data_IF_053674867568
#
_entry.id   IF_053674867568
#
_cell.length_a   1.000
_cell.length_b   1.000
_cell.length_c   1.000
_cell.angle_alpha   90.00
_cell.angle_beta   90.00
_cell.angle_gamma   90.00
#
_symmetry.space_group_name_H-M   'P 1'
#
loop_
_entity.id
_entity.type
_entity.pdbx_description
1 polymer ?
#
# COMPACT_ATOMS: atom_id res chain seq x y z
N UNK A 1 -5.18 -14.76 8.96
CA UNK A 1 -5.82 -13.56 9.02
C UNK A 1 -4.71 -12.73 8.07
N UNK A 2 -3.47 -12.96 7.26
CA UNK A 2 -3.00 -12.22 6.25
C UNK A 2 -3.97 -12.21 5.26
N UNK A 3 -4.57 -13.30 4.88
CA UNK A 3 -5.52 -13.72 3.88
C UNK A 3 -6.50 -12.88 3.89
N UNK A 4 -7.21 -12.35 4.87
CA UNK A 4 -8.55 -11.37 5.07
C UNK A 4 -7.94 -10.41 4.80
N UNK A 5 -6.71 -9.73 5.08
CA UNK A 5 -6.05 -8.21 4.54
C UNK A 5 -5.66 -7.92 3.11
N UNK A 6 -5.05 -9.49 2.49
CA UNK A 6 -4.72 -9.60 1.08
C UNK A 6 -6.57 -9.67 0.06
N UNK A 7 -6.98 -10.41 0.75
CA UNK A 7 -8.69 -9.89 0.37
C UNK A 7 -9.31 -8.50 0.30
N UNK A 8 -9.06 -7.72 1.44
CA UNK A 8 -9.64 -6.58 1.51
C UNK A 8 -8.61 -5.65 0.48
N UNK A 9 -7.20 -5.92 0.37
CA UNK A 9 -6.57 -5.20 -0.54
C UNK A 9 -7.00 -5.26 -1.78
N UNK A 10 -6.93 -5.67 -2.25
CA UNK A 10 -7.83 -6.50 -3.50
C UNK A 10 -9.12 -5.96 -3.71
N UNK A 11 -9.93 -6.06 -3.08
CA UNK A 11 -11.00 -5.07 -3.28
C UNK A 11 -10.63 -3.54 -3.09
N UNK A 12 -9.95 -3.03 -2.53
CA UNK A 12 -9.55 -1.66 -2.99
C UNK A 12 -8.76 -1.26 -3.94
N UNK A 13 -8.48 -2.20 -4.41
CA UNK A 13 -7.72 -2.23 -5.70
C UNK A 13 -8.38 -2.05 -6.93
N UNK A 14 -9.74 -2.91 -6.55
CA UNK A 14 -10.49 -3.48 -7.79
C UNK A 14 -11.40 -1.69 -7.72
N UNK A 15 -12.21 -1.29 -6.36
CA UNK A 15 -12.47 0.25 -6.44
C UNK A 15 -11.53 1.62 -7.13
N UNK A 16 -10.69 1.22 -7.27
CA UNK A 16 -9.49 2.36 -7.87
C UNK A 16 -8.46 2.77 -6.25
N UNK A 17 -8.91 2.86 -5.44
CA UNK A 17 -8.22 3.28 -4.32
C UNK A 17 -6.57 2.29 -4.26
N UNK A 18 -6.19 1.72 -5.12
CA UNK A 18 -4.79 0.85 -4.66
C UNK A 18 -3.87 1.35 -5.84
N UNK A 19 -4.31 2.17 -6.52
CA UNK A 19 -3.02 2.35 -7.62
C UNK A 19 -1.93 2.55 -7.22
N UNK A 20 -1.10 2.95 -6.08
CA UNK A 20 0.10 3.05 -5.59
C UNK A 20 0.52 1.52 -5.14
N UNK A 21 0.00 0.77 -4.69
CA UNK A 21 -0.33 -0.60 -4.44
C UNK A 21 0.02 -1.79 -5.52
N UNK A 22 -1.21 -1.09 -6.63
CA UNK A 22 -0.32 -2.05 -7.83
C UNK A 22 0.68 -2.00 -8.29
N UNK A 23 1.53 -0.60 -8.20
CA UNK A 23 2.31 0.05 -9.15
C UNK A 23 3.70 -0.71 -7.84
N UNK A 24 3.45 -0.69 -6.68
CA UNK A 24 4.44 -1.55 -5.85
C UNK A 24 4.57 -2.96 -6.07
N UNK A 25 3.33 -3.69 -6.28
CA UNK A 25 3.24 -4.85 -6.53
C UNK A 25 4.09 -5.23 -7.81
N UNK A 26 3.45 -4.62 -8.85
CA UNK A 26 4.22 -4.60 -10.34
C UNK A 26 5.75 -4.68 -10.48
N UNK A 27 6.08 -3.38 -10.00
CA UNK A 27 7.89 -3.70 -9.63
C UNK A 27 8.35 -4.68 -8.81
N UNK A 28 7.71 -5.29 -8.10
CA UNK A 28 7.86 -6.42 -7.20
C UNK A 28 7.87 -7.84 -8.46
N UNK A 29 6.78 -7.88 -8.63
CA UNK A 29 6.73 -8.75 -9.82
C UNK A 29 7.91 -8.51 -10.73
N UNK A 30 8.23 -7.53 -11.53
CA UNK A 30 9.18 -7.57 -12.53
C UNK A 30 10.25 -8.39 -12.13
N UNK A 31 10.94 -7.62 -10.45
CA UNK A 31 12.05 -7.93 -9.75
C UNK A 31 11.83 -9.82 -9.07
N UNK A 32 11.13 -10.50 -9.50
CA UNK A 32 10.84 -11.96 -8.78
C UNK A 32 11.20 -13.11 -10.16
N UNK A 33 10.84 -12.06 -11.06
CA UNK A 33 10.14 -13.14 -12.48
C UNK A 33 8.84 -13.85 -12.58
N UNK A 34 7.92 -13.28 -11.77
CA UNK A 34 6.73 -13.48 -11.60
C UNK A 34 5.80 -14.07 -13.31
N UNK A 35 5.21 -14.97 -12.78
CA UNK A 35 4.48 -15.69 -14.01
C UNK A 35 3.70 -14.19 -15.21
N UNK A 36 3.64 -13.84 -16.31
CA UNK A 36 2.91 -13.05 -17.07
C UNK A 36 1.69 -13.05 -16.34
N UNK A 37 0.98 -14.56 -16.03
CA UNK A 37 -0.20 -14.28 -16.08
C UNK A 37 -0.82 -14.17 -15.14
N UNK A 38 0.11 -14.01 -13.58
CA UNK A 38 -0.39 -13.37 -12.21
C UNK A 38 -0.06 -11.74 -12.59
N UNK A 39 0.94 -11.17 -13.43
CA UNK A 39 0.79 -9.50 -13.72
C UNK A 39 -0.16 -9.27 -14.07
N UNK A 40 -0.82 -10.39 -15.10
CA UNK A 40 -2.06 -9.83 -15.90
C UNK A 40 -2.93 -9.85 -14.75
N UNK A 41 -3.09 -10.44 -14.31
CA UNK A 41 -4.16 -10.65 -13.19
C UNK A 41 -4.30 -9.70 -12.30
N UNK A 42 -3.40 -8.90 -11.74
CA UNK A 42 -3.00 -7.91 -10.89
C UNK A 42 -3.27 -6.75 -12.27
N UNK A 43 -3.41 -6.48 -13.44
CA UNK A 43 -3.70 -5.51 -14.30
C UNK A 43 -5.25 -5.39 -14.50
N UNK A 44 -5.49 -6.53 -14.50
CA UNK A 44 -7.22 -7.00 -14.93
C UNK A 44 -8.11 -6.39 -13.24
N UNK A 45 -7.37 -6.73 -11.95
CA UNK A 45 -8.16 -6.49 -10.89
C UNK A 45 -7.88 -4.79 -10.40
N UNK A 46 -6.93 -4.46 -10.98
CA UNK A 46 -6.56 -2.60 -11.27
C UNK A 46 -7.35 -1.95 -12.27
N UNK A 47 -8.13 -2.43 -13.21
CA UNK A 47 -8.87 -2.18 -13.89
C UNK A 47 -10.54 -2.42 -13.57
N UNK A 48 -11.06 -3.10 -12.79
CA UNK A 48 -11.93 -3.25 -11.99
C UNK A 48 -12.84 -4.27 -12.71
N UNK A 49 -12.13 -5.38 -13.89
CA UNK A 49 -12.47 -6.47 -13.86
C UNK A 49 -11.82 -7.63 -13.69
N UNK A 50 -11.72 -8.44 -12.35
CA UNK A 50 -11.12 -9.35 -11.86
C UNK A 50 -11.81 -10.57 -12.26
N UNK A 51 -11.56 -11.74 -12.48
CA UNK A 51 -11.82 -12.90 -12.39
C UNK A 51 -11.42 -13.59 -11.23
N UNK A 52 -12.91 -14.30 -10.97
CA UNK A 52 -12.98 -15.29 -9.41
C UNK A 52 -11.50 -16.46 -9.27
N UNK A 53 -11.24 -16.92 -10.65
CA UNK A 53 -9.86 -17.56 -9.97
C UNK A 53 -8.63 -17.38 -10.35
N UNK A 54 -8.70 -15.52 -10.72
CA UNK A 54 -7.57 -15.07 -11.57
C UNK A 54 -7.47 -14.16 -9.86
N UNK A 55 -8.12 -13.93 -9.23
CA UNK A 55 -8.33 -13.25 -7.72
C UNK A 55 -7.99 -14.15 -6.33
N UNK A 56 -8.39 -15.25 -6.62
CA UNK A 56 -7.89 -16.46 -5.73
C UNK A 56 -6.60 -16.90 -5.63
N UNK A 57 -6.05 -16.87 -7.61
CA UNK A 57 -4.18 -16.45 -7.53
C UNK A 57 -3.94 -15.68 -7.26
N UNK A 58 -4.36 -14.52 -7.04
CA UNK A 58 -3.29 -13.43 -7.18
C UNK A 58 -3.07 -13.49 -5.86
N UNK A 59 -4.45 -13.48 -4.76
CA UNK A 59 -4.82 -13.62 -3.77
C UNK A 59 -3.83 -14.80 -2.68
N UNK A 60 -3.41 -15.81 -3.18
CA UNK A 60 -2.36 -16.64 -2.75
C UNK A 60 -0.95 -16.18 -2.94
N UNK A 61 -0.87 -15.68 -4.09
CA UNK A 61 0.73 -15.06 -4.14
C UNK A 61 1.11 -13.48 -3.61
N UNK A 62 0.31 -13.02 -3.19
CA UNK A 62 0.23 -11.92 -2.11
C UNK A 62 0.26 -12.09 -0.80
N UNK A 63 -0.46 -13.25 -0.37
CA UNK A 63 -0.23 -14.18 0.98
C UNK A 63 1.00 -14.34 1.13
N UNK A 64 1.41 -15.41 0.37
CA UNK A 64 2.72 -15.95 0.12
C UNK A 64 3.92 -14.05 0.92
N UNK A 65 3.95 -13.85 -0.51
CA UNK A 65 4.82 -12.34 -0.69
C UNK A 65 4.91 -11.62 1.10
N UNK A 66 3.43 -11.40 1.79
CA UNK A 66 3.37 -10.78 2.79
C UNK A 66 3.85 -11.53 3.99
N UNK A 67 3.64 -13.00 4.09
CA UNK A 67 4.33 -14.16 4.90
C UNK A 67 6.35 -13.70 4.96
N UNK A 68 6.77 -13.32 3.51
CA UNK A 68 7.87 -13.35 3.23
C UNK A 68 8.37 -12.05 3.49
N UNK A 69 7.61 -11.11 3.08
CA UNK A 69 8.24 -9.53 3.54
C UNK A 69 7.12 -8.50 4.42
N UNK A 70 7.41 -8.47 5.55
CA UNK A 70 6.59 -8.08 6.67
C UNK A 70 6.21 -6.65 6.25
N UNK A 71 7.24 -5.89 5.61
CA UNK A 71 7.23 -4.25 5.05
C UNK A 71 5.65 -4.37 3.73
N UNK A 72 5.71 -5.43 2.97
CA UNK A 72 4.75 -5.61 2.32
C UNK A 72 3.53 -5.87 3.17
N UNK A 73 3.37 -6.70 3.94
CA UNK A 73 1.85 -6.51 4.47
C UNK A 73 1.81 -5.29 5.29
N UNK A 74 2.71 -4.61 5.95
CA UNK A 74 2.18 -2.97 6.46
C UNK A 74 1.39 -2.57 5.37
N UNK A 75 2.32 -2.22 3.79
CA UNK A 75 1.44 -1.83 3.12
C UNK A 75 0.41 -2.09 2.68
N UNK A 76 -0.25 -3.17 2.46
CA UNK A 76 -1.56 -3.86 2.14
C UNK A 76 -2.44 -3.99 3.47
N UNK A 77 -1.85 -3.64 5.07
CA UNK A 77 -3.46 -3.51 5.75
C UNK A 77 -3.59 -1.85 5.50
N UNK A 78 -2.41 -1.20 5.56
CA UNK A 78 -2.82 0.47 5.16
C UNK A 78 -3.63 0.62 3.93
N UNK A 79 -3.79 -0.22 2.81
CA UNK A 79 -4.42 0.18 2.08
C UNK A 79 -6.23 -0.46 1.81
N UNK A 80 -5.96 -1.41 3.00
CA UNK A 80 -7.09 -2.77 3.16
C UNK A 80 -8.28 -1.72 4.39
N UNK A 81 -7.03 -0.98 5.33
CA UNK A 81 -7.92 -0.14 6.30
C UNK A 81 -8.87 0.50 5.71
N UNK A 82 -10.01 0.58 6.42
CA UNK A 82 -10.86 1.81 6.24
C UNK A 82 -10.72 2.97 6.47
N UNK A 83 -11.72 3.85 5.10
CA UNK A 83 -11.25 5.04 5.23
C UNK A 83 -11.19 6.23 6.43
N UNK A 84 -11.85 5.15 7.48
CA UNK A 84 -11.68 6.17 8.79
C UNK A 84 -10.88 6.08 9.68
N UNK A 85 -9.22 5.41 9.50
CA UNK A 85 -8.52 5.00 10.59
C UNK A 85 -7.22 5.39 10.16
N UNK A 86 -7.10 6.74 8.48
CA UNK A 86 -5.47 7.18 8.65
C UNK A 86 -5.50 8.26 8.75
N UNK A 87 -5.71 9.21 9.80
CA UNK A 87 -5.52 10.71 9.48
C UNK A 87 -4.01 10.23 10.48
N UNK A 88 -2.99 10.21 9.97
CA UNK A 88 -1.60 10.07 10.39
C UNK A 88 -0.70 9.91 9.22
N UNK A 89 -0.94 10.45 7.82
CA UNK A 89 0.05 10.67 7.07
C UNK A 89 0.84 11.86 7.65
N UNK A 90 2.40 12.10 8.26
CA UNK A 90 3.41 12.71 8.38
C UNK A 90 3.55 13.51 7.13
N UNK A 91 2.72 14.86 7.12
CA UNK A 91 3.04 15.78 6.40
C UNK A 91 4.41 16.63 6.65
N UNK A 92 5.61 16.61 6.06
CA UNK A 92 7.08 16.46 5.89
C UNK A 92 6.71 18.11 5.95
N UNK A 93 6.45 19.05 7.12
CA UNK A 93 7.45 20.26 6.92
C UNK A 93 8.60 20.03 6.77
N UNK A 94 9.59 19.80 5.63
CA UNK A 94 11.03 19.97 5.51
C UNK A 94 11.01 22.06 6.14
N UNK A 95 12.42 21.54 6.06
CA UNK A 95 12.80 23.11 6.75
C UNK A 95 12.03 24.44 6.02
N UNK A 96 11.71 25.19 6.10
CA UNK A 96 11.95 26.75 6.10
C UNK A 96 11.62 27.44 7.52
N UNK A 97 12.92 27.23 8.49
CA UNK A 97 13.25 28.46 8.34
C UNK A 97 12.11 29.90 9.27
N UNK A 98 12.45 30.03 10.76
CA UNK A 98 12.73 31.09 10.83
C UNK A 98 12.17 31.00 12.62
N UNK A 99 13.46 31.27 12.97
CA UNK A 99 13.79 32.11 13.67
C UNK A 99 12.77 32.61 14.93
N UNK A 100 13.03 32.01 16.43
CA UNK A 100 12.39 32.15 17.52
C UNK A 100 13.84 32.15 18.61
N UNK A 101 15.05 32.93 18.24
CA UNK A 101 15.61 33.17 18.44
C UNK A 101 15.65 33.54 20.39
N UNK A 102 15.86 33.12 21.42
CA UNK A 102 15.70 33.54 22.65
C UNK A 102 15.98 35.07 22.80
N UNK A 103 15.25 35.84 23.14
CA UNK A 103 15.07 36.70 23.41
C UNK A 103 15.21 36.85 24.88
N UNK A 104 16.49 36.23 25.89
CA UNK A 104 16.16 36.94 27.28
C UNK A 104 16.23 38.17 27.34
N UNK A 105 15.85 39.05 28.59
CA UNK A 105 16.39 39.86 29.22
C UNK A 105 14.92 41.30 28.57
N UNK A 106 13.85 41.04 29.70
CA UNK A 106 13.34 42.61 30.78
C UNK A 106 13.30 42.31 31.95
N UNK A 107 14.47 42.32 32.65
CA UNK A 107 14.61 42.05 34.17
C UNK A 107 14.50 43.78 34.60
N UNK A 108 13.50 44.34 35.65
CA UNK A 108 13.86 45.46 35.59
C UNK A 108 13.20 46.75 35.29
#
# INVERSE_FOLDING_TARGET
>A
MIEAIVAAALVKIAEGSGAALVEAIRQRFTKKDEPEEVVRALDRTAQGTPSEEETVRLGAVLTRYAAEDPEFLRALRHVAAPAGATNTVNSSNVGKLIQAQNVGDVTM
#
